data_IF_031236668418
#
_entry.id   IF_031236668418
#
_cell.length_a   1.000
_cell.length_b   1.000
_cell.length_c   1.000
_cell.angle_alpha   90.00
_cell.angle_beta   90.00
_cell.angle_gamma   90.00
#
_symmetry.space_group_name_H-M   'P 1'
#
loop_
_entity.id
_entity.type
_entity.pdbx_description
1 polymer ?
#
# COMPACT_ATOMS: atom_id res chain seq x y z
N UNK A 1 23.43 10.51 -13.09
CA UNK A 1 21.80 9.75 -12.83
C UNK A 1 21.08 11.35 -12.46
N UNK A 2 20.02 11.65 -13.01
CA UNK A 2 19.27 12.48 -12.15
C UNK A 2 18.05 11.76 -11.18
N UNK A 3 18.38 11.87 -10.22
CA UNK A 3 17.33 11.35 -9.42
C UNK A 3 15.80 12.35 -9.51
N UNK A 4 14.71 11.44 -9.46
CA UNK A 4 13.50 11.23 -9.65
C UNK A 4 13.27 12.38 -8.00
N UNK A 5 12.63 13.57 -8.25
CA UNK A 5 12.05 14.09 -7.07
C UNK A 5 10.49 14.36 -7.20
N UNK A 6 9.63 13.29 -6.08
CA UNK A 6 8.04 12.95 -6.61
C UNK A 6 7.39 13.50 -5.19
N UNK A 7 8.35 14.39 -4.25
CA UNK A 7 8.02 15.11 -2.87
C UNK A 7 6.75 15.51 -3.32
N UNK A 8 5.67 14.90 -2.36
CA UNK A 8 4.33 15.37 -1.95
C UNK A 8 3.56 15.62 -3.88
N UNK A 9 3.83 14.35 -4.49
CA UNK A 9 3.08 14.36 -6.15
C UNK A 9 2.20 13.78 -5.49
N UNK A 10 0.70 13.98 -6.12
CA UNK A 10 -0.64 13.36 -6.24
C UNK A 10 0.03 12.31 -7.74
N UNK A 11 -0.28 11.14 -7.16
CA UNK A 11 0.00 9.73 -8.16
C UNK A 11 -1.18 8.96 -8.31
N UNK A 12 -2.16 9.30 -7.14
CA UNK A 12 -3.41 8.38 -7.28
C UNK A 12 -4.09 8.32 -8.82
N UNK A 13 -3.78 5.87 -8.61
CA UNK A 13 -4.24 5.59 -10.18
C UNK A 13 -3.41 5.95 -11.40
N UNK A 14 -2.17 6.60 -10.98
CA UNK A 14 -1.40 6.48 -12.24
C UNK A 14 -0.97 5.20 -12.54
N UNK A 15 -0.17 4.90 -13.74
CA UNK A 15 0.76 4.11 -14.37
C UNK A 15 1.90 4.34 -14.33
N UNK A 16 2.97 3.99 -13.10
CA UNK A 16 4.08 3.67 -13.42
C UNK A 16 4.64 2.54 -13.77
N UNK A 17 4.24 1.60 -14.75
CA UNK A 17 4.69 0.41 -14.71
C UNK A 17 6.79 1.03 -15.13
N UNK A 18 7.35 -0.09 -14.80
CA UNK A 18 8.73 -0.33 -15.64
C UNK A 18 9.33 1.48 -15.32
N UNK A 19 8.68 2.19 -14.45
CA UNK A 19 9.05 3.49 -14.20
C UNK A 19 10.92 3.35 -13.60
N UNK A 20 11.31 4.22 -13.60
CA UNK A 20 12.74 4.30 -12.99
C UNK A 20 12.75 5.81 -11.79
N UNK A 21 12.39 4.84 -10.73
CA UNK A 21 12.14 4.99 -9.52
C UNK A 21 13.74 4.94 -8.51
N UNK A 22 14.94 4.61 -9.23
CA UNK A 22 16.00 4.31 -8.32
C UNK A 22 16.44 5.66 -7.58
N UNK A 23 16.22 5.60 -5.84
CA UNK A 23 17.25 6.87 -5.64
C UNK A 23 15.67 7.40 -5.45
N UNK A 24 15.14 7.30 -6.15
CA UNK A 24 13.78 8.67 -6.23
C UNK A 24 13.36 9.35 -4.81
N UNK A 25 12.75 10.65 -4.65
CA UNK A 25 12.46 10.83 -3.04
C UNK A 25 10.85 11.08 -3.60
N UNK A 26 10.25 10.19 -2.97
CA UNK A 26 9.14 9.48 -2.32
C UNK A 26 7.99 10.27 -0.89
N UNK A 27 8.64 11.33 -0.86
CA UNK A 27 8.19 11.60 0.55
C UNK A 27 7.13 12.44 0.64
N UNK A 28 6.12 11.91 1.01
CA UNK A 28 4.60 12.70 1.08
C UNK A 28 3.88 12.20 0.14
N UNK A 29 4.22 11.46 -0.97
CA UNK A 29 3.52 10.85 -2.21
C UNK A 29 2.67 10.60 -1.98
N UNK A 30 1.36 10.92 -2.79
CA UNK A 30 0.02 9.46 -2.96
C UNK A 30 -0.01 8.81 -4.09
N UNK A 31 0.68 7.60 -3.91
CA UNK A 31 0.27 6.40 -5.00
C UNK A 31 -0.65 5.39 -4.53
N UNK A 32 -1.97 5.93 -4.12
CA UNK A 32 -3.06 5.45 -4.25
C UNK A 32 -3.65 4.43 -5.08
N UNK A 33 -4.06 3.53 -5.28
CA UNK A 33 -4.32 2.71 -6.35
C UNK A 33 -3.23 2.61 -7.88
N UNK A 34 -1.91 3.07 -7.36
CA UNK A 34 -0.83 3.20 -8.64
C UNK A 34 -0.53 1.99 -9.08
N UNK A 35 -0.39 1.90 -10.46
CA UNK A 35 0.50 0.55 -10.93
C UNK A 35 1.97 0.51 -10.87
N UNK A 36 3.06 -0.04 -9.91
CA UNK A 36 3.99 0.55 -9.92
C UNK A 36 5.03 -1.00 -10.79
N UNK A 37 4.05 -1.77 -11.71
CA UNK A 37 4.47 -3.35 -11.48
C UNK A 37 5.45 -2.93 -12.59
N UNK A 38 7.01 -4.08 -11.78
CA UNK A 38 8.23 -3.85 -12.96
C UNK A 38 8.74 -2.34 -12.65
N UNK A 39 8.49 -1.77 -11.76
CA UNK A 39 9.41 -0.19 -11.56
C UNK A 39 10.56 -0.23 -10.84
N UNK A 40 11.84 0.02 -11.17
CA UNK A 40 13.14 0.31 -10.55
C UNK A 40 12.88 0.94 -8.93
N UNK A 41 12.90 0.18 -8.40
CA UNK A 41 12.55 1.07 -6.85
C UNK A 41 13.61 0.82 -5.68
N UNK A 42 14.90 0.35 -6.43
CA UNK A 42 16.12 0.28 -5.38
C UNK A 42 16.82 1.73 -4.92
N UNK A 43 16.43 1.56 -3.67
CA UNK A 43 17.39 2.71 -2.95
C UNK A 43 15.94 4.44 -2.92
N UNK A 44 14.76 4.37 -3.14
CA UNK A 44 13.79 5.02 -2.91
C UNK A 44 13.96 5.42 -1.65
N UNK A 45 13.29 6.78 -1.67
CA UNK A 45 13.20 7.33 -0.25
C UNK A 45 11.53 7.33 -0.02
N UNK A 46 11.25 6.33 0.74
CA UNK A 46 9.75 6.73 1.07
C UNK A 46 9.77 6.89 2.67
N UNK A 47 8.80 7.88 3.00
CA UNK A 47 8.90 9.02 3.93
C UNK A 47 7.29 8.91 4.00
N UNK A 48 6.62 9.00 4.84
CA UNK A 48 4.62 9.41 4.97
C UNK A 48 4.13 9.42 3.75
N UNK A 49 4.60 8.56 2.40
CA UNK A 49 3.79 8.01 1.28
C UNK A 49 3.04 7.22 1.36
N UNK A 50 1.24 7.50 0.75
CA UNK A 50 0.44 6.77 0.91
C UNK A 50 0.66 5.51 -0.41
N UNK A 51 0.61 4.75 -0.14
CA UNK A 51 0.79 3.59 -1.24
C UNK A 51 -0.84 2.30 -1.02
N UNK A 52 -1.62 2.99 -0.55
CA UNK A 52 -2.80 1.99 -0.10
C UNK A 52 -3.75 1.92 -1.88
N UNK A 53 -4.14 0.41 -1.55
CA UNK A 53 -4.21 -0.10 -2.72
C UNK A 53 -3.55 -0.08 -4.00
N UNK A 54 -1.94 0.11 -3.73
CA UNK A 54 -1.31 0.38 -4.95
C UNK A 54 -0.65 -1.31 -5.51
N UNK A 55 -0.51 -1.22 -6.93
CA UNK A 55 0.51 -2.75 -7.45
C UNK A 55 2.00 -2.11 -7.19
N UNK A 56 2.62 -3.45 -6.40
CA UNK A 56 3.43 -3.24 -6.06
C UNK A 56 4.60 -3.24 -7.24
N UNK A 57 6.17 -3.36 -7.35
CA UNK A 57 6.87 -3.98 -8.63
C UNK A 57 7.03 -4.85 -8.55
N UNK A 58 6.42 -6.10 -7.55
CA UNK A 58 6.29 -7.55 -7.92
C UNK A 58 5.28 -8.07 -7.85
N UNK A 59 4.28 -6.97 -8.75
CA UNK A 59 2.84 -7.30 -9.17
C UNK A 59 1.28 -7.52 -7.70
N UNK A 60 2.18 -7.74 -6.48
CA UNK A 60 1.27 -7.66 -5.25
C UNK A 60 0.49 -6.83 -4.57
N UNK A 61 -0.34 -6.47 -4.43
CA UNK A 61 -1.59 -5.18 -4.35
C UNK A 61 -1.25 -4.89 -2.77
N UNK A 62 -0.24 -3.56 -2.54
CA UNK A 62 -0.51 -3.18 -1.09
C UNK A 62 -1.44 -2.75 -0.50
N UNK A 63 -2.31 -3.73 0.16
CA UNK A 63 -3.50 -3.18 1.01
C UNK A 63 -2.73 -3.08 2.46
N UNK A 64 -3.33 -1.75 2.52
CA UNK A 64 -3.05 -1.11 3.80
C UNK A 64 -3.86 -1.78 5.10
N UNK A 65 -3.71 -2.57 5.86
CA UNK A 65 -4.27 -3.84 6.96
C UNK A 65 -5.47 -3.09 7.09
N UNK A 66 -6.68 -3.29 6.52
CA UNK A 66 -8.21 -2.69 6.74
C UNK A 66 -8.40 -4.34 7.28
N UNK A 67 -8.55 -4.70 8.51
CA UNK A 67 -8.66 -5.68 9.80
C UNK A 67 -10.46 -5.56 9.18
N UNK A 68 -10.97 -5.34 8.46
CA UNK A 68 -12.96 -5.46 8.77
C UNK A 68 -12.97 -6.84 8.37
N UNK A 69 -12.07 -7.48 9.41
CA UNK A 69 -12.58 -9.23 9.50
C UNK A 69 -13.21 -9.32 11.04
N UNK A 70 -14.47 -9.55 10.83
CA UNK A 70 -15.05 -10.27 11.74
C UNK A 70 -14.86 -10.11 13.18
N UNK A 71 -14.74 -9.61 13.63
CA UNK A 71 -15.43 -10.03 15.26
C UNK A 71 -16.73 -11.05 15.90
N UNK A 72 -16.11 -11.98 14.71
CA UNK A 72 -17.14 -13.16 15.15
C UNK A 72 -17.31 -13.19 16.64
N UNK A 73 -17.83 -12.72 17.47
CA UNK A 73 -18.08 -13.04 19.28
C UNK A 73 -19.04 -14.28 19.16
N UNK A 74 -18.14 -15.50 19.59
CA UNK A 74 -18.80 -16.82 20.07
C UNK A 74 -19.89 -16.16 21.11
N UNK A 75 -21.12 -15.94 20.78
CA UNK A 75 -22.54 -16.21 21.54
C UNK A 75 -22.06 -17.58 22.53
N UNK A 76 -21.67 -17.30 23.72
CA UNK A 76 -21.96 -17.72 24.84
C UNK A 76 -23.47 -17.98 24.80
N UNK A 77 -23.96 -19.19 23.88
CA UNK A 77 -24.94 -19.78 24.41
C UNK A 77 -25.18 -20.44 25.54
N UNK A 78 -25.81 -20.00 26.63
CA UNK A 78 -26.08 -20.06 28.03
C UNK A 78 -26.11 -21.73 28.29
N UNK A 79 -25.68 -22.39 28.11
CA UNK A 79 -26.51 -24.01 28.58
C UNK A 79 -26.81 -24.07 29.78
N UNK A 80 -28.14 -23.97 29.74
CA UNK A 80 -28.99 -24.59 30.98
C UNK A 80 -28.05 -25.40 31.85
N UNK A 81 -28.01 -24.97 32.70
CA UNK A 81 -27.80 -26.28 33.82
C UNK A 81 -29.52 -26.51 34.77
N UNK A 82 -30.33 -26.90 34.23
CA UNK A 82 -30.90 -27.52 35.02
C UNK A 82 -30.82 -28.79 35.51
N UNK A 83 -30.23 -29.42 36.64
CA UNK A 83 -30.22 -30.38 37.21
C UNK A 83 -29.80 -30.07 38.74
#
# INVERSE_FOLDING_TARGET
MKKACLKKTNLQKASLKQADLMVANLEQANFYKTDLTDAKTYGWIIKNADFTDAIMPNGEIYQSETTDGELNQPETSENHLKK
#
